data_IF_603407901374
#
_entry.id   IF_603407901374
#
_cell.length_a   1.000
_cell.length_b   1.000
_cell.length_c   1.000
_cell.angle_alpha   90.00
_cell.angle_beta   90.00
_cell.angle_gamma   90.00
#
_symmetry.space_group_name_H-M   'P 1'
#
loop_
_entity.id
_entity.type
_entity.pdbx_description
1 polymer ?
#
# COMPACT_ATOMS: atom_id res chain seq x y z
N UNK A 1 0.00 -8.92 5.86
CA UNK A 1 -0.71 -8.12 5.72
C UNK A 1 -0.53 -7.98 4.42
N UNK A 2 -1.54 -7.00 3.45
CA UNK A 2 -1.13 -6.55 2.48
C UNK A 2 -0.39 -5.49 2.18
N UNK A 3 0.46 -5.49 0.86
CA UNK A 3 1.10 -4.69 1.53
C UNK A 3 0.92 -2.82 1.05
N UNK A 4 0.10 -2.73 0.53
CA UNK A 4 -0.62 -1.49 0.80
C UNK A 4 -1.32 -1.26 1.71
N UNK A 5 -1.65 -2.13 2.87
CA UNK A 5 -2.25 -2.45 4.02
C UNK A 5 -0.94 -1.49 4.95
N UNK A 6 0.53 -2.23 4.53
CA UNK A 6 1.48 -2.22 5.62
C UNK A 6 1.98 -0.46 5.26
N UNK A 7 2.26 -0.64 3.49
CA UNK A 7 2.36 0.94 3.79
C UNK A 7 1.81 1.73 4.36
N UNK A 8 0.18 1.99 4.20
CA UNK A 8 -0.65 3.14 4.63
C UNK A 8 -0.41 3.20 6.43
N UNK A 9 -0.17 1.81 7.28
CA UNK A 9 0.08 2.03 8.60
C UNK A 9 1.46 2.27 8.74
N UNK A 10 2.53 1.97 7.91
CA UNK A 10 4.14 3.19 7.88
C UNK A 10 4.22 4.21 8.00
N UNK A 11 3.45 5.30 7.15
CA UNK A 11 3.25 6.49 6.82
C UNK A 11 2.45 7.07 8.22
N UNK A 12 1.78 6.12 9.01
CA UNK A 12 0.81 6.65 10.02
C UNK A 12 -0.17 7.31 9.37
N UNK A 13 -0.54 6.73 8.29
CA UNK A 13 -2.24 7.06 7.58
C UNK A 13 -3.64 6.69 7.94
N UNK A 14 -4.47 7.39 8.01
CA UNK A 14 -6.25 6.39 7.86
C UNK A 14 -5.84 6.13 6.96
N UNK A 15 -7.05 5.21 6.76
CA UNK A 15 -7.54 4.41 5.13
C UNK A 15 -8.23 5.35 4.56
N UNK A 16 -9.01 6.87 5.51
CA UNK A 16 -9.94 7.05 4.50
C UNK A 16 -9.29 8.54 4.52
N UNK A 17 -7.88 8.52 4.88
CA UNK A 17 -7.23 9.96 4.47
C UNK A 17 -6.39 9.21 2.95
N UNK A 18 -6.19 8.22 3.28
CA UNK A 18 -5.60 7.39 1.91
C UNK A 18 -6.52 7.50 0.96
N UNK A 19 -7.82 6.71 1.35
CA UNK A 19 -9.00 6.72 -0.42
C UNK A 19 -8.97 8.45 -0.09
N UNK A 20 -9.08 9.18 0.02
CA UNK A 20 -9.47 11.10 -0.34
C UNK A 20 -8.56 10.82 -1.32
N UNK A 21 -7.13 10.47 -0.45
CA UNK A 21 -5.53 11.07 -2.35
C UNK A 21 -5.94 10.47 -2.78
N UNK A 22 -6.21 9.39 -2.89
CA UNK A 22 -5.96 8.22 -3.74
C UNK A 22 -7.67 8.38 -5.57
N UNK A 23 -8.63 9.33 -4.42
CA UNK A 23 -9.60 9.65 -5.40
C UNK A 23 -10.55 8.64 -5.31
N UNK A 24 -10.67 7.91 -4.48
CA UNK A 24 -11.35 6.46 -4.44
C UNK A 24 -12.20 6.51 -2.83
N UNK A 25 -13.40 5.68 -2.96
CA UNK A 25 -14.08 5.34 -2.13
C UNK A 25 -13.62 4.63 -0.99
N UNK A 26 -13.89 4.86 0.51
CA UNK A 26 -13.49 3.79 1.72
C UNK A 26 -14.10 2.87 1.29
N UNK A 27 -15.02 2.64 0.37
CA UNK A 27 -15.48 1.03 0.25
C UNK A 27 -14.45 0.16 -0.55
N UNK A 28 -14.34 0.65 -1.38
CA UNK A 28 -13.53 0.39 -2.75
C UNK A 28 -12.13 0.29 -2.43
N UNK A 29 -11.30 0.78 -1.51
CA UNK A 29 -9.94 0.47 -0.92
C UNK A 29 -10.02 -0.71 0.01
N UNK A 30 -10.89 -0.46 0.97
CA UNK A 30 -11.19 -1.66 1.78
C UNK A 30 -11.40 -3.03 1.43
N UNK A 31 -12.31 -3.14 -0.11
CA UNK A 31 -12.73 -4.60 -0.71
C UNK A 31 -10.94 -5.04 -1.31
N UNK A 32 -9.89 -4.26 -1.32
CA UNK A 32 -8.79 -4.32 -2.00
C UNK A 32 -7.97 -5.28 -1.09
N UNK A 33 -8.13 -4.52 0.59
CA UNK A 33 -7.54 -4.66 1.92
C UNK A 33 -7.85 -5.19 2.47
N UNK A 34 -9.11 -6.22 1.72
CA UNK A 34 -10.07 -7.63 2.63
C UNK A 34 -8.79 -8.86 2.54
N UNK A 35 -9.02 -9.92 3.18
CA UNK A 35 -8.43 -11.13 3.04
C UNK A 35 -9.20 -12.41 2.22
N UNK A 36 -8.23 -13.45 1.98
CA UNK A 36 -8.71 -14.46 1.60
C UNK A 36 -9.82 -14.22 0.16
N UNK A 37 -10.94 -14.59 -0.13
CA UNK A 37 -11.64 -14.46 -1.39
C UNK A 37 -12.59 -13.55 -1.38
N UNK A 38 -12.66 -12.51 -0.60
CA UNK A 38 -13.29 -11.69 -0.46
C UNK A 38 -12.52 -9.85 -0.76
N UNK A 39 -11.17 -10.63 -1.20
CA UNK A 39 -10.33 -9.89 -1.85
C UNK A 39 -10.25 -9.32 -3.20
N UNK A 40 -10.69 -8.23 -3.51
CA UNK A 40 -10.86 -7.91 -4.86
C UNK A 40 -8.68 -7.68 -5.44
N UNK A 41 -8.91 -7.58 -6.46
CA UNK A 41 -7.48 -6.89 -7.16
C UNK A 41 -7.69 -5.28 -7.38
N UNK A 42 -6.26 -4.96 -7.20
CA UNK A 42 -5.70 -3.81 -7.52
C UNK A 42 -6.02 -3.28 -8.77
N UNK A 43 -6.58 -2.35 -9.36
CA UNK A 43 -6.56 -1.98 -10.98
C UNK A 43 -5.23 -1.95 -11.09
N UNK A 44 -4.56 -1.87 -12.39
CA UNK A 44 -3.17 -2.03 -12.62
C UNK A 44 -3.06 -0.31 -12.54
N UNK A 45 -4.14 0.56 -13.07
CA UNK A 45 -3.99 2.19 -12.58
C UNK A 45 -3.25 2.59 -11.00
N UNK A 46 -4.19 2.11 -10.43
CA UNK A 46 -4.03 2.48 -8.88
C UNK A 46 -2.97 1.67 -8.24
N UNK A 47 -2.44 0.77 -8.81
CA UNK A 47 -1.02 -0.16 -8.31
C UNK A 47 0.02 1.11 -8.56
N UNK A 48 -0.20 1.47 -10.04
CA UNK A 48 0.62 2.48 -10.42
C UNK A 48 0.67 4.02 -9.61
N UNK A 49 -0.62 4.25 -9.55
CA UNK A 49 -0.42 5.49 -8.48
C UNK A 49 0.06 5.28 -6.90
N UNK A 50 -0.28 4.22 -6.48
CA UNK A 50 0.12 3.84 -4.85
C UNK A 50 1.94 3.76 -5.11
N UNK A 51 2.70 3.01 -6.19
CA UNK A 51 3.55 3.26 -5.94
C UNK A 51 4.54 4.19 -6.29
N UNK A 52 4.00 5.23 -7.13
CA UNK A 52 4.06 6.89 -7.28
C UNK A 52 3.97 7.47 -5.89
N UNK A 53 3.26 7.25 -5.27
CA UNK A 53 2.57 8.15 -3.93
C UNK A 53 3.55 7.11 -2.25
N UNK A 54 4.06 6.20 -2.68
CA UNK A 54 4.99 5.45 -1.79
C UNK A 54 6.01 5.16 -2.16
N UNK A 55 6.72 5.49 -2.98
CA UNK A 55 8.02 5.61 -3.42
C UNK A 55 8.44 3.37 -3.47
N UNK A 56 7.65 2.81 -3.35
CA UNK A 56 7.40 1.41 -3.31
C UNK A 56 7.46 0.76 -5.09
N UNK A 57 7.92 -0.25 -5.18
CA UNK A 57 7.73 -0.88 -6.26
C UNK A 57 5.88 -1.99 -6.24
N UNK A 58 5.88 -1.42 -7.27
CA UNK A 58 4.27 -2.18 -7.46
C UNK A 58 4.16 -3.70 -7.57
N UNK A 59 4.61 -4.90 -6.98
CA UNK A 59 4.99 -5.99 -6.92
C UNK A 59 4.52 -5.97 -5.03
N UNK A 60 5.06 -5.01 -4.53
CA UNK A 60 4.51 -5.24 -3.20
C UNK A 60 3.44 -4.81 -2.82
N UNK A 61 2.51 -3.44 -3.81
CA UNK A 61 0.95 -3.31 -3.19
C UNK A 61 0.20 -4.16 -3.21
N UNK A 62 0.39 -4.84 -4.73
CA UNK A 62 -0.50 -5.88 -4.39
C UNK A 62 -0.38 -7.43 -3.57
N UNK A 63 0.82 -7.76 -3.42
CA UNK A 63 1.42 -8.81 -3.01
C UNK A 63 1.02 -9.07 -1.33
N UNK A 64 0.22 -10.16 -0.84
CA UNK A 64 0.24 -10.37 0.52
C UNK A 64 2.33 -10.72 1.33
N UNK A 65 2.58 -9.42 2.12
CA UNK A 65 3.77 -9.48 2.56
C UNK A 65 4.08 -10.62 3.30
N UNK A 66 5.51 -11.15 2.77
CA UNK A 66 5.80 -12.15 4.20
C UNK A 66 6.79 -10.89 4.56
N UNK A 67 7.65 -11.38 5.95
CA UNK A 67 8.45 -11.02 6.89
C UNK A 67 9.65 -10.60 5.87
N UNK A 68 10.21 -11.25 5.27
CA UNK A 68 11.37 -10.35 4.73
C UNK A 68 10.85 -9.22 3.19
N UNK A 69 9.73 -9.42 2.99
CA UNK A 69 8.95 -8.51 2.49
C UNK A 69 8.82 -6.87 3.02
N UNK A 70 8.48 -7.27 4.52
CA UNK A 70 8.44 -6.56 5.07
C UNK A 70 9.65 -5.50 5.59
N UNK A 71 10.58 -6.26 5.53
CA UNK A 71 12.17 -5.48 5.84
C UNK A 71 12.88 -5.02 4.62
N UNK A 72 12.09 -5.24 3.22
CA UNK A 72 12.51 -4.35 2.23
C UNK A 72 11.69 -3.47 1.82
N UNK A 73 10.63 -3.43 2.98
CA UNK A 73 9.55 -2.14 2.25
C UNK A 73 10.47 -0.98 3.31
N UNK A 74 10.48 -1.56 4.54
CA UNK A 74 11.16 -0.90 5.71
C UNK A 74 12.42 0.13 5.19
N UNK A 75 13.22 -0.61 4.48
CA UNK A 75 14.49 -0.32 4.45
C UNK A 75 13.89 0.96 3.27
N UNK A 76 13.11 0.63 2.66
CA UNK A 76 12.87 1.88 1.34
C UNK A 76 12.54 2.87 2.29
N UNK A 77 11.24 3.10 3.02
CA UNK A 77 10.53 4.11 3.57
C UNK A 77 11.78 4.82 4.46
N UNK A 78 13.02 3.97 5.46
CA UNK A 78 14.30 4.46 5.98
C UNK A 78 14.80 5.59 5.00
N UNK A 79 15.17 4.94 3.48
CA UNK A 79 16.26 5.73 2.76
C UNK A 79 15.15 6.76 2.10
N UNK A 80 13.98 6.87 2.07
CA UNK A 80 13.28 7.84 1.81
C UNK A 80 13.15 9.12 2.92
N UNK A 81 13.22 8.66 4.16
CA UNK A 81 13.52 9.78 5.12
C UNK A 81 14.89 10.28 5.43
N UNK A 82 15.71 9.69 4.74
CA UNK A 82 17.47 10.11 5.20
C UNK A 82 17.63 11.04 3.56
N UNK A 83 16.54 10.91 2.82
CA UNK A 83 16.49 11.53 1.83
C UNK A 83 16.38 13.24 1.24
N UNK A 84 15.69 13.73 3.06
CA UNK A 84 15.43 14.98 3.25
C UNK A 84 16.09 15.53 3.55
#
# INVERSE_FOLDING_TARGET
MMGLEYLIFLRGMSRQDFSKKLGITRQQLNSWLNKGKAARPIPYKHIKSCSEFFNVPGVFISKLLTNEDKVKILNLEIQRLEAI
#
